data_IF_455969571046
#
_entry.id   IF_455969571046
#
_cell.length_a   1.000
_cell.length_b   1.000
_cell.length_c   1.000
_cell.angle_alpha   90.00
_cell.angle_beta   90.00
_cell.angle_gamma   90.00
#
_symmetry.space_group_name_H-M   'P 1'
#
loop_
_entity.id
_entity.type
_entity.pdbx_description
1 polymer ?
#
# COMPACT_ATOMS: atom_id res chain seq x y z
N UNK A 1 -12.29 8.80 11.38
CA UNK A 1 -13.11 7.93 12.63
C UNK A 1 -14.47 8.10 12.30
N UNK A 2 -15.51 9.26 12.25
CA UNK A 2 -17.09 9.23 12.04
C UNK A 2 -17.50 8.39 11.04
N UNK A 3 -16.69 8.03 9.62
CA UNK A 3 -16.89 7.22 8.77
C UNK A 3 -17.13 5.68 9.07
N UNK A 4 -16.30 5.61 10.24
CA UNK A 4 -15.47 4.15 10.25
C UNK A 4 -16.43 3.65 11.54
N UNK A 5 -16.80 4.26 12.04
CA UNK A 5 -18.13 4.26 13.25
C UNK A 5 -19.36 4.42 12.98
N UNK A 6 -19.88 5.16 11.90
CA UNK A 6 -20.91 5.08 11.31
C UNK A 6 -21.16 4.32 10.05
N UNK A 7 -20.27 3.21 9.82
CA UNK A 7 -20.24 2.40 8.57
C UNK A 7 -20.34 1.07 9.62
N UNK A 8 -19.42 0.47 11.01
CA UNK A 8 -19.07 -0.48 11.32
C UNK A 8 -17.92 -0.79 10.67
N UNK A 9 -16.98 -0.76 9.68
CA UNK A 9 -16.06 -0.82 8.76
C UNK A 9 -14.80 0.05 8.99
N UNK A 10 -14.13 -1.19 8.44
CA UNK A 10 -12.59 -0.43 8.27
C UNK A 10 -12.73 0.63 6.69
N UNK A 11 -12.25 1.70 7.18
CA UNK A 11 -12.07 2.68 6.55
C UNK A 11 -10.96 3.14 5.71
N UNK A 12 -10.17 2.84 4.65
CA UNK A 12 -8.98 3.50 4.38
C UNK A 12 -9.36 5.04 3.45
N UNK A 13 -9.25 5.34 3.82
CA UNK A 13 -9.29 7.62 3.20
C UNK A 13 -8.29 7.88 2.12
N UNK A 14 -7.89 7.22 0.59
CA UNK A 14 -6.79 7.66 0.33
C UNK A 14 -7.01 9.70 -0.16
N UNK A 15 -5.46 9.32 -0.18
CA UNK A 15 -4.51 11.19 -0.36
C UNK A 15 -3.24 10.95 -0.21
N UNK A 16 -2.94 12.34 -0.56
CA UNK A 16 -1.65 12.70 -0.26
C UNK A 16 -1.49 11.77 1.00
N UNK A 17 -1.69 11.83 2.21
CA UNK A 17 -1.45 10.76 3.32
C UNK A 17 -2.76 9.92 3.47
N UNK A 18 -2.65 8.64 3.40
CA UNK A 18 -3.61 7.55 3.43
C UNK A 18 -4.02 7.64 4.68
N UNK A 19 -5.29 7.51 5.57
CA UNK A 19 -5.98 7.14 6.63
C UNK A 19 -6.24 6.38 7.20
N UNK A 20 -6.23 5.16 7.84
CA UNK A 20 -7.10 4.41 8.14
C UNK A 20 -7.46 3.74 9.44
N UNK A 21 -9.03 3.64 9.62
CA UNK A 21 -9.49 3.76 11.10
C UNK A 21 -10.41 2.43 11.22
N UNK A 22 -9.89 1.62 12.21
CA UNK A 22 -11.41 0.57 12.71
C UNK A 22 -12.69 1.43 13.01
N UNK A 23 -13.69 0.55 13.42
CA UNK A 23 -14.51 0.90 13.72
C UNK A 23 -14.73 0.55 15.30
N UNK A 24 -14.20 -0.30 15.77
CA UNK A 24 -13.51 -0.56 17.13
C UNK A 24 -12.20 -0.64 17.53
N UNK A 25 -11.11 0.35 17.00
CA UNK A 25 -10.37 0.98 17.59
C UNK A 25 -10.48 2.57 17.79
N UNK A 26 -9.47 2.80 18.91
CA UNK A 26 -9.79 4.34 19.06
C UNK A 26 -8.51 5.25 18.05
N UNK A 27 -7.39 4.27 17.91
CA UNK A 27 -6.35 4.99 17.30
C UNK A 27 -6.80 4.77 15.74
N UNK A 28 -5.99 6.31 14.89
CA UNK A 28 -6.27 6.34 13.32
C UNK A 28 -4.52 5.97 13.41
N UNK A 29 -4.68 5.07 11.92
CA UNK A 29 -2.85 4.73 11.23
C UNK A 29 -3.06 5.87 10.00
N UNK A 30 -1.88 6.35 9.76
CA UNK A 30 -1.63 7.47 9.07
C UNK A 30 0.09 6.98 8.11
N UNK A 31 -0.10 6.52 6.92
CA UNK A 31 0.74 6.53 6.22
C UNK A 31 1.60 7.48 5.80
N UNK A 32 2.79 8.60 5.98
CA UNK A 32 3.48 9.14 5.95
C UNK A 32 3.40 9.55 4.39
N UNK A 33 4.31 8.07 3.97
CA UNK A 33 4.84 8.28 2.32
C UNK A 33 4.02 8.23 1.60
N UNK A 34 4.06 9.05 0.40
CA UNK A 34 3.22 9.15 -1.01
C UNK A 34 4.22 9.13 -2.01
N UNK A 35 3.65 9.61 -3.26
CA UNK A 35 3.94 10.47 -4.29
C UNK A 35 2.69 10.27 -5.20
N UNK A 36 3.11 12.17 -6.56
CA UNK A 36 1.95 11.92 -7.11
C UNK A 36 2.02 11.19 -8.21
N UNK A 37 3.52 10.20 -8.53
CA UNK A 37 3.08 8.82 -9.31
C UNK A 37 2.08 7.69 -8.89
N UNK A 38 1.51 7.59 -7.56
CA UNK A 38 -0.32 7.02 -7.30
C UNK A 38 -1.40 7.64 -7.49
N UNK A 39 -0.85 8.71 -8.38
CA UNK A 39 -2.20 9.98 -8.51
C UNK A 39 -2.66 9.19 -9.80
N UNK A 40 -2.62 8.24 -10.25
CA UNK A 40 -2.94 7.31 -11.62
C UNK A 40 -4.15 6.30 -11.90
N UNK A 41 -4.86 6.36 -12.78
CA UNK A 41 -5.60 5.25 -13.11
C UNK A 41 -4.96 3.97 -12.92
N UNK A 42 -5.55 3.34 -12.00
CA UNK A 42 -5.08 1.31 -11.65
C UNK A 42 -4.42 1.48 -10.39
N UNK A 43 -3.86 2.49 -9.83
CA UNK A 43 -3.07 2.10 -8.91
C UNK A 43 -3.86 1.81 -7.55
N UNK A 44 -5.59 2.16 -7.36
CA UNK A 44 -6.07 2.07 -6.56
C UNK A 44 -6.81 0.39 -6.71
N UNK A 45 -6.41 -0.15 -8.09
CA UNK A 45 -6.93 -1.44 -7.98
C UNK A 45 -5.43 -2.21 -8.04
N UNK A 46 -4.40 -1.96 -7.77
CA UNK A 46 -3.16 -2.48 -7.22
C UNK A 46 -3.28 -2.37 -5.97
N UNK A 47 -3.58 -1.44 -4.95
CA UNK A 47 -4.09 -1.47 -3.63
C UNK A 47 -5.17 -2.65 -3.14
N UNK A 48 -5.99 -2.16 -3.95
CA UNK A 48 -7.12 -3.23 -3.34
C UNK A 48 -6.92 -4.42 -3.29
N UNK A 49 -5.74 -5.01 -4.70
CA UNK A 49 -5.57 -6.42 -4.65
C UNK A 49 -4.77 -6.82 -3.78
N UNK A 50 -3.35 -6.21 -3.37
CA UNK A 50 -2.93 -6.02 -2.47
C UNK A 50 -3.58 -6.35 -1.24
N UNK A 51 -4.64 -5.81 -1.07
CA UNK A 51 -5.28 -5.93 0.51
C UNK A 51 -6.16 -7.22 0.70
N UNK A 52 -6.82 -7.45 -0.82
CA UNK A 52 -7.60 -8.18 -0.72
C UNK A 52 -6.54 -9.46 -0.29
N UNK A 53 -5.50 -10.10 -1.59
CA UNK A 53 -4.76 -10.96 -0.73
C UNK A 53 -3.94 -11.10 0.59
N UNK A 54 -3.90 -10.03 0.95
CA UNK A 54 -3.28 -9.92 2.13
C UNK A 54 -4.83 -10.38 2.97
N UNK A 55 -5.90 -10.25 2.67
CA UNK A 55 -7.01 -10.13 4.14
C UNK A 55 -7.21 -11.98 3.72
N UNK A 56 -7.33 -12.78 2.96
CA UNK A 56 -7.44 -13.77 2.49
C UNK A 56 -6.48 -15.06 2.77
N UNK A 57 -5.18 -14.34 3.18
CA UNK A 57 -3.89 -15.05 4.22
C UNK A 57 -4.66 -15.36 5.68
N UNK A 58 -4.11 -16.14 6.50
CA UNK A 58 -4.35 -16.49 7.93
C UNK A 58 -3.62 -15.10 8.59
N UNK A 59 -4.52 -14.49 9.41
CA UNK A 59 -3.93 -13.70 10.16
C UNK A 59 -3.24 -14.11 11.19
N UNK A 60 -1.87 -13.10 11.46
CA UNK A 60 -1.08 -13.18 12.51
C UNK A 60 -1.90 -12.56 14.00
N UNK A 61 -1.90 -13.40 14.73
CA UNK A 61 -2.30 -13.38 16.07
C UNK A 61 -2.29 -11.84 16.69
N UNK A 62 -3.20 -11.33 16.67
CA UNK A 62 -3.62 -9.52 17.02
C UNK A 62 -3.58 -9.23 15.88
N UNK A 63 -3.74 -9.60 14.51
CA UNK A 63 -3.26 -8.79 13.73
C UNK A 63 -4.92 -7.86 13.10
N UNK A 64 -5.72 -7.59 13.84
CA UNK A 64 -6.75 -5.92 12.95
C UNK A 64 -7.19 -6.25 11.54
N UNK A 65 -8.20 -6.07 11.21
CA UNK A 65 -8.30 -5.57 9.90
C UNK A 65 -7.63 -4.20 9.82
N UNK A 66 -8.34 -3.23 10.32
CA UNK A 66 -7.54 -2.07 10.35
C UNK A 66 -6.08 -2.15 10.17
N UNK A 67 -4.95 -2.95 11.34
CA UNK A 67 -3.84 -2.95 10.41
C UNK A 67 -3.02 -3.89 9.58
N UNK A 68 -4.14 -4.80 9.41
CA UNK A 68 -3.98 -5.27 7.55
C UNK A 68 -3.72 -4.24 6.57
N UNK A 69 -4.99 -3.50 6.40
CA UNK A 69 -5.02 -2.55 5.54
C UNK A 69 -4.07 -1.41 5.72
N UNK A 70 -3.68 -0.92 7.47
CA UNK A 70 -2.74 0.42 6.83
C UNK A 70 -1.17 -0.59 6.98
N UNK A 71 -0.46 -1.82 6.48
CA UNK A 71 0.26 -2.25 6.07
C UNK A 71 0.45 -2.60 5.15
N UNK A 72 -1.00 -3.27 4.14
CA UNK A 72 -1.12 -2.88 2.76
C UNK A 72 -1.03 -1.74 2.26
N UNK A 73 -1.80 -0.38 2.93
CA UNK A 73 -1.26 1.18 2.13
C UNK A 73 -0.10 1.63 2.35
N UNK A 74 0.48 0.88 3.41
CA UNK A 74 2.26 1.38 3.46
C UNK A 74 3.17 0.79 2.71
N UNK A 75 3.05 -0.15 2.29
CA UNK A 75 3.25 -1.26 1.32
C UNK A 75 2.88 -0.53 -0.08
N UNK A 76 1.98 -0.41 -0.51
CA UNK A 76 1.77 -0.03 -1.69
C UNK A 76 2.23 1.67 -1.49
N UNK A 77 1.98 2.40 -0.98
CA UNK A 77 2.57 3.73 -0.79
C UNK A 77 4.33 3.38 -1.48
N UNK A 78 5.15 2.71 -0.33
CA UNK A 78 7.08 2.76 -0.59
C UNK A 78 7.10 1.90 -2.07
N UNK A 79 6.09 0.90 -2.80
CA UNK A 79 6.09 0.40 -3.87
C UNK A 79 6.14 1.94 -4.94
N UNK A 80 5.28 2.86 -4.38
CA UNK A 80 5.19 3.52 -5.63
C UNK A 80 5.99 4.63 -5.49
N UNK A 81 6.69 5.02 -4.04
CA UNK A 81 7.55 5.69 -4.05
C UNK A 81 8.77 4.84 -4.78
N UNK A 82 9.80 3.98 -4.63
CA UNK A 82 10.47 3.35 -4.77
C UNK A 82 10.52 3.14 -6.60
N UNK A 83 9.47 3.08 -6.90
CA UNK A 83 9.17 3.10 -8.72
C UNK A 83 9.09 4.30 -9.03
N UNK A 84 8.32 5.73 -8.64
CA UNK A 84 8.98 6.77 -9.20
C UNK A 84 10.64 7.11 -8.95
N UNK A 85 11.01 6.74 -8.26
CA UNK A 85 12.69 6.48 -7.95
C UNK A 85 13.44 6.39 -9.03
N UNK A 86 12.91 4.87 -9.71
CA UNK A 86 13.61 4.65 -10.56
C UNK A 86 13.42 4.70 -11.66
N UNK A 87 12.00 4.96 -12.23
CA UNK A 87 11.18 5.30 -13.36
C UNK A 87 10.71 6.82 -13.56
N UNK A 88 10.65 7.77 -12.85
CA UNK A 88 10.64 8.88 -12.69
C UNK A 88 8.60 9.23 -12.20
N UNK A 89 8.00 10.36 -11.73
CA UNK A 89 7.03 10.07 -11.37
C UNK A 89 5.46 9.62 -12.74
N UNK A 90 5.96 10.03 -13.68
CA UNK A 90 5.41 9.44 -15.11
C UNK A 90 5.23 8.38 -15.14
N UNK A 91 6.05 7.78 -14.76
CA UNK A 91 6.74 6.50 -15.38
C UNK A 91 6.03 5.26 -14.31
N UNK A 92 5.18 5.37 -13.71
CA UNK A 92 4.91 4.64 -12.63
C UNK A 92 3.49 3.68 -12.81
N UNK A 93 3.54 3.37 -13.66
CA UNK A 93 1.86 2.45 -14.05
C UNK A 93 1.50 1.46 -13.35
N UNK A 94 0.00 1.22 -13.49
CA UNK A 94 -0.06 0.02 -12.38
C UNK A 94 0.50 -0.99 -12.74
N UNK A 95 1.25 -1.73 -13.48
CA UNK A 95 1.76 -2.78 -14.18
C UNK A 95 2.85 -2.76 -13.30
N UNK A 96 3.51 -1.66 -13.55
CA UNK A 96 4.93 -1.70 -13.47
C UNK A 96 5.06 -1.19 -11.36
N UNK A 97 4.11 -0.70 -10.75
CA UNK A 97 3.63 -0.86 -9.67
C UNK A 97 3.58 -1.99 -8.84
N UNK A 98 3.12 -3.23 -9.26
CA UNK A 98 2.79 -4.26 -8.96
C UNK A 98 3.51 -4.86 -8.93
N UNK A 99 4.93 -4.88 -9.77
CA UNK A 99 5.86 -5.62 -9.78
C UNK A 99 6.96 -4.90 -8.76
N UNK A 100 7.48 -3.80 -8.43
CA UNK A 100 7.64 -3.12 -7.21
C UNK A 100 6.88 -3.65 -5.47
N UNK A 101 5.72 -4.32 -5.87
CA UNK A 101 5.01 -5.02 -4.38
C UNK A 101 5.44 -6.82 -4.48
N UNK A 102 6.02 -7.13 -5.49
CA UNK A 102 6.21 -8.66 -5.52
C UNK A 102 7.73 -8.73 -5.30
N UNK A 103 8.34 -7.98 -5.20
CA UNK A 103 9.81 -7.68 -5.50
C UNK A 103 10.38 -8.43 -6.84
N UNK A 104 10.51 -7.33 -7.36
CA UNK A 104 11.25 -7.45 -9.04
C UNK A 104 12.58 -8.19 -8.44
N UNK A 105 12.58 -9.56 -8.21
CA UNK A 105 14.33 -10.25 -8.69
C UNK A 105 14.65 -9.74 -9.79
N UNK A 106 15.28 -8.74 -9.55
CA UNK A 106 16.29 -8.16 -10.68
C UNK A 106 17.58 -9.37 -9.90
N UNK A 107 17.71 -10.34 -10.39
CA UNK A 107 18.95 -10.57 -10.39
C UNK A 107 20.31 -10.04 -10.47
N UNK A 108 20.47 -9.15 -9.98
CA UNK A 108 21.78 -8.52 -9.42
C UNK A 108 22.71 -9.08 -9.23
N UNK A 109 22.77 -9.76 -11.05
CA UNK A 109 24.39 -10.58 -10.57
C UNK A 109 25.21 -9.84 -10.15
N UNK A 110 26.15 -10.22 -9.41
CA UNK A 110 26.91 -10.21 -8.64
C UNK A 110 27.97 -9.43 -9.56
N UNK A 111 28.25 -8.19 -10.29
CA UNK A 111 29.01 -7.36 -10.53
C UNK A 111 30.21 -7.02 -9.41
N UNK A 112 30.56 -7.12 -8.17
CA UNK A 112 31.46 -7.05 -7.30
C UNK A 112 32.54 -7.78 -7.69
N UNK A 113 33.01 -8.46 -9.25
CA UNK A 113 34.09 -9.24 -9.25
C UNK A 113 35.16 -8.64 -10.50
N UNK A 114 35.36 -7.31 -9.88
CA UNK A 114 36.99 -7.16 -10.66
C UNK A 114 37.92 -6.19 -9.01
#
# INVERSE_FOLDING_TARGET
>A
RAAAEQSGATVLLKGARTAIAGPEEDSTWVVPASTPALARGGSGDVLTGLLGGLLAQPAPAGASVALRTAVAAWWHARAGCRAAAEQTELGVDPLALSRYLIGSQTVEGDRSLK
#
